data_IF_530874294242
#
_entry.id   IF_530874294242
#
_cell.length_a   1.000
_cell.length_b   1.000
_cell.length_c   1.000
_cell.angle_alpha   90.00
_cell.angle_beta   90.00
_cell.angle_gamma   90.00
#
_symmetry.space_group_name_H-M   'P 1'
#
loop_
_entity.id
_entity.type
_entity.pdbx_description
1 polymer ?
#
# COMPACT_ATOMS: atom_id res chain seq x y z
N UNK A 1 36.06 -62.10 -7.70
CA UNK A 1 36.66 -60.58 -8.34
C UNK A 1 35.40 -59.87 -8.03
N UNK A 2 35.45 -58.57 -7.25
CA UNK A 2 34.53 -57.83 -6.99
C UNK A 2 34.47 -56.69 -7.89
N UNK A 3 33.45 -56.15 -8.63
CA UNK A 3 33.64 -54.66 -9.55
C UNK A 3 31.87 -54.06 -8.64
N UNK A 4 31.94 -53.39 -7.83
CA UNK A 4 30.77 -53.02 -7.48
C UNK A 4 31.22 -51.71 -8.38
N UNK A 5 30.02 -51.42 -8.92
CA UNK A 5 30.09 -49.90 -9.84
C UNK A 5 29.11 -49.28 -8.22
N UNK A 6 30.41 -48.48 -8.06
CA UNK A 6 30.17 -46.88 -7.17
C UNK A 6 29.28 -46.16 -8.03
N UNK A 7 28.08 -46.58 -8.19
CA UNK A 7 27.09 -45.10 -8.65
C UNK A 7 27.78 -44.15 -8.14
N UNK A 8 27.78 -43.00 -9.49
CA UNK A 8 28.48 -41.66 -8.96
C UNK A 8 26.93 -40.78 -8.36
N UNK A 9 26.56 -41.01 -7.37
CA UNK A 9 25.12 -40.11 -6.94
C UNK A 9 26.03 -39.50 -5.44
N UNK A 10 26.70 -40.15 -4.63
CA UNK A 10 27.17 -39.39 -3.91
C UNK A 10 28.22 -38.25 -3.69
N UNK A 11 28.68 -37.74 -5.64
CA UNK A 11 29.43 -36.20 -5.40
C UNK A 11 28.20 -34.85 -5.72
N UNK A 12 27.03 -35.06 -5.33
CA UNK A 12 26.13 -33.71 -5.46
C UNK A 12 25.62 -33.18 -4.22
N UNK A 13 26.02 -33.96 -3.05
CA UNK A 13 26.04 -33.36 -1.55
C UNK A 13 26.75 -32.34 -0.73
N UNK A 14 27.64 -31.81 -1.62
CA UNK A 14 28.61 -30.92 -1.41
C UNK A 14 28.64 -29.83 -2.58
N UNK A 15 27.93 -28.78 -2.98
CA UNK A 15 27.73 -27.18 -3.25
C UNK A 15 26.85 -26.88 -3.72
N UNK A 16 26.08 -26.45 -2.55
CA UNK A 16 24.87 -25.90 -2.75
C UNK A 16 24.99 -24.97 -1.40
N UNK A 17 25.82 -24.86 -0.72
CA UNK A 17 26.09 -23.71 0.08
C UNK A 17 26.38 -22.12 -0.58
N UNK A 18 26.14 -21.68 -1.39
CA UNK A 18 26.32 -20.43 -2.15
C UNK A 18 25.23 -19.86 -3.35
N UNK A 19 23.77 -20.47 -2.43
CA UNK A 19 22.75 -18.69 -2.21
C UNK A 19 22.67 -18.19 -1.16
N UNK A 20 23.65 -17.36 -0.81
CA UNK A 20 23.25 -16.42 0.24
C UNK A 20 22.23 -15.50 -0.96
N UNK A 21 20.92 -16.12 -1.08
CA UNK A 21 19.85 -14.96 -1.11
C UNK A 21 20.04 -13.83 0.35
N UNK A 22 20.52 -12.82 -0.68
CA UNK A 22 20.04 -11.33 0.11
C UNK A 22 18.88 -11.38 0.50
N UNK A 23 18.56 -11.85 2.32
CA UNK A 23 17.31 -11.06 2.68
C UNK A 23 17.67 -9.51 3.05
N UNK A 24 17.92 -8.72 1.62
CA UNK A 24 18.44 -7.66 2.24
C UNK A 24 17.23 -7.07 0.86
N UNK A 25 15.78 -7.62 0.90
CA UNK A 25 15.02 -7.14 -0.34
C UNK A 25 14.17 -6.69 -0.37
N UNK A 26 13.44 -6.28 0.83
CA UNK A 26 12.62 -6.06 1.12
C UNK A 26 12.59 -4.86 2.12
N UNK A 27 13.38 -3.94 2.22
CA UNK A 27 13.60 -2.19 3.08
C UNK A 27 11.98 -2.06 2.05
N UNK A 28 11.08 -2.03 2.43
CA UNK A 28 9.91 -1.22 1.89
C UNK A 28 10.68 0.34 1.63
N UNK A 29 11.03 0.87 0.57
CA UNK A 29 11.76 1.96 0.46
C UNK A 29 10.54 3.02 0.94
N UNK A 30 10.78 3.22 2.72
CA UNK A 30 9.63 4.16 3.11
C UNK A 30 10.95 5.17 2.28
N UNK A 31 10.17 6.02 1.00
CA UNK A 31 10.51 6.98 1.06
C UNK A 31 10.55 8.20 1.71
N UNK A 32 11.30 9.02 1.91
CA UNK A 32 11.40 9.46 3.17
C UNK A 32 10.03 10.38 3.55
N UNK A 33 9.67 10.27 4.67
CA UNK A 33 8.81 11.16 5.07
C UNK A 33 9.85 12.42 5.00
N UNK A 34 8.91 13.43 4.15
CA UNK A 34 9.99 14.20 3.64
C UNK A 34 10.35 15.80 5.00
N UNK A 35 11.30 15.01 5.84
CA UNK A 35 12.13 15.71 6.55
C UNK A 35 12.23 16.99 6.29
N UNK A 36 12.97 17.36 4.89
CA UNK A 36 13.28 19.13 4.93
C UNK A 36 13.06 19.32 3.61
N UNK A 37 11.27 19.96 4.00
CA UNK A 37 11.29 21.21 3.60
C UNK A 37 10.77 21.98 3.90
N UNK A 38 10.91 23.11 3.56
CA UNK A 38 11.03 24.66 4.42
C UNK A 38 9.48 24.69 4.74
N UNK A 39 8.22 24.23 3.21
CA UNK A 39 6.86 24.65 3.64
C UNK A 39 6.10 23.34 3.07
N UNK A 40 5.47 23.07 4.23
CA UNK A 40 4.71 21.58 4.18
C UNK A 40 3.31 22.13 4.18
N UNK A 41 2.46 21.03 3.14
CA UNK A 41 1.16 21.28 3.21
C UNK A 41 0.24 20.77 4.37
N UNK A 42 -0.73 21.73 4.46
CA UNK A 42 -1.70 21.25 5.54
C UNK A 42 -2.80 21.70 5.17
N UNK A 43 -3.28 22.64 4.14
CA UNK A 43 -4.52 22.11 3.07
C UNK A 43 -4.87 21.24 2.60
N UNK A 44 -5.50 20.18 2.17
CA UNK A 44 -6.10 19.50 1.08
C UNK A 44 -7.59 18.92 1.32
N UNK A 45 -7.84 18.37 0.38
CA UNK A 45 -9.60 17.94 0.10
C UNK A 45 -9.38 16.65 0.66
N UNK A 46 -10.08 16.26 1.59
CA UNK A 46 -10.09 14.87 2.57
C UNK A 46 -10.49 13.78 0.90
N UNK A 47 -8.80 12.95 1.11
CA UNK A 47 -9.07 11.63 0.53
C UNK A 47 -7.74 10.91 1.23
N UNK A 48 -8.18 9.69 0.41
CA UNK A 48 -7.36 8.31 0.73
C UNK A 48 -6.98 7.63 -1.00
N UNK A 49 -5.72 7.37 -0.49
CA UNK A 49 -5.17 6.12 -2.10
C UNK A 49 -5.34 4.99 -1.09
N UNK A 50 -6.16 4.52 -1.97
CA UNK A 50 -6.06 2.48 -1.44
C UNK A 50 -6.21 1.91 -2.96
N UNK A 51 -5.41 0.70 -3.21
CA UNK A 51 -5.61 -0.10 -4.45
C UNK A 51 -5.35 0.64 -4.97
N UNK A 52 -4.23 1.35 -5.52
CA UNK A 52 -3.87 2.46 -6.51
C UNK A 52 -4.98 3.32 -7.20
N UNK A 53 -6.18 3.46 -5.74
CA UNK A 53 -7.56 4.49 -6.48
C UNK A 53 -7.18 5.57 -5.08
N UNK A 54 -7.76 6.64 -5.74
CA UNK A 54 -7.80 7.93 -4.83
C UNK A 54 -9.45 7.83 -4.72
N UNK A 55 -9.71 7.80 -3.43
CA UNK A 55 -10.96 8.08 -3.14
C UNK A 55 -11.52 9.40 -2.36
N UNK A 56 -12.04 10.36 -2.50
CA UNK A 56 -12.40 11.42 -2.41
C UNK A 56 -14.26 11.62 -1.63
N UNK A 57 -14.02 12.16 -0.41
CA UNK A 57 -15.02 12.50 0.07
C UNK A 57 -16.23 13.47 -0.82
N UNK A 58 -17.56 12.30 -0.86
CA UNK A 58 -18.82 12.59 -1.54
C UNK A 58 -19.49 13.79 -0.71
N UNK A 59 -19.62 14.99 -1.27
CA UNK A 59 -20.61 16.26 -0.79
C UNK A 59 -21.63 16.32 -1.43
N UNK A 60 -22.19 15.65 -1.90
CA UNK A 60 -23.48 15.52 -3.01
C UNK A 60 -24.55 14.26 -2.23
N UNK A 61 -24.00 12.83 -2.34
CA UNK A 61 -24.90 11.85 -2.27
C UNK A 61 -25.27 11.65 -0.54
N UNK A 62 -26.69 11.42 -0.52
CA UNK A 62 -26.84 10.48 0.77
C UNK A 62 -25.96 9.62 0.98
N UNK A 63 -25.20 9.53 1.93
CA UNK A 63 -24.27 8.57 2.35
C UNK A 63 -24.43 7.94 4.48
N UNK A 64 -25.75 8.39 4.45
CA UNK A 64 -26.72 7.50 5.26
C UNK A 64 -27.20 6.23 5.00
N UNK A 65 -27.16 5.70 3.89
CA UNK A 65 -27.43 4.17 3.66
C UNK A 65 -26.26 3.64 3.96
N UNK A 66 -24.70 4.27 3.79
CA UNK A 66 -23.60 3.38 3.96
C UNK A 66 -23.34 3.11 5.33
N UNK A 67 -24.02 3.54 6.31
CA UNK A 67 -23.73 2.68 7.71
C UNK A 67 -23.69 1.72 8.26
N UNK A 68 -23.71 0.45 6.89
CA UNK A 68 -23.09 -0.45 7.10
C UNK A 68 -21.68 -0.89 6.53
N UNK A 69 -20.55 -0.89 7.24
CA UNK A 69 -19.22 -1.22 7.27
C UNK A 69 -19.37 -2.58 7.24
N UNK A 70 -18.67 -2.98 6.41
CA UNK A 70 -18.58 -4.29 6.02
C UNK A 70 -16.97 -4.38 6.49
N UNK A 71 -16.46 -5.41 5.30
CA UNK A 71 -15.31 -5.93 5.94
C UNK A 71 -13.69 -4.95 6.51
N UNK A 72 -13.22 -5.05 7.10
CA UNK A 72 -12.06 -4.14 7.21
C UNK A 72 -11.18 -4.87 6.19
N UNK A 73 -10.64 -3.76 5.79
CA UNK A 73 -9.71 -3.90 4.51
C UNK A 73 -8.19 -3.45 5.20
N UNK A 74 -8.45 -2.32 5.79
CA UNK A 74 -7.06 -1.73 6.24
C UNK A 74 -6.62 -0.88 7.07
N UNK A 75 -5.96 0.09 7.28
CA UNK A 75 -5.60 1.06 7.82
C UNK A 75 -5.31 2.13 7.38
N UNK A 76 -5.43 3.27 7.57
CA UNK A 76 -4.02 4.64 7.58
C UNK A 76 -3.07 4.11 7.81
N UNK A 77 -1.82 4.15 6.88
CA UNK A 77 -0.68 3.84 7.03
C UNK A 77 0.17 5.23 6.78
N UNK A 78 -0.52 6.58 6.71
CA UNK A 78 0.13 7.26 6.85
C UNK A 78 -1.06 8.93 6.82
N UNK A 79 -0.45 9.94 7.70
CA UNK A 79 -1.75 11.13 7.94
C UNK A 79 -0.73 12.37 6.64
N UNK A 80 -0.81 12.90 5.93
CA UNK A 80 -0.77 13.69 4.76
C UNK A 80 -0.45 15.39 5.57
N UNK A 81 -1.25 15.64 5.63
CA UNK A 81 -1.56 16.88 6.61
C UNK A 81 -0.71 17.30 7.35
N UNK A 82 -0.02 18.47 7.45
CA UNK A 82 1.20 18.79 8.11
C UNK A 82 2.69 18.51 7.85
N UNK A 83 2.67 17.11 6.97
CA UNK A 83 3.43 16.20 7.08
C UNK A 83 4.16 15.98 5.60
N UNK A 84 3.37 16.46 4.57
CA UNK A 84 4.32 16.32 3.53
C UNK A 84 4.84 17.43 2.44
N UNK A 85 5.34 17.59 1.87
CA UNK A 85 6.21 19.08 0.98
C UNK A 85 5.63 19.03 -0.38
N UNK A 86 5.40 20.05 -0.83
CA UNK A 86 4.48 20.11 -2.25
C UNK A 86 5.65 18.90 -3.40
N UNK A 87 4.60 18.38 -4.71
CA UNK A 87 4.90 17.62 -5.38
C UNK A 87 4.85 15.72 -4.55
N UNK A 88 4.60 15.95 -3.44
CA UNK A 88 4.52 14.48 -2.48
C UNK A 88 3.26 13.66 -3.54
N UNK A 89 3.28 12.34 -3.76
CA UNK A 89 2.10 11.91 -4.60
C UNK A 89 2.32 10.56 -3.87
N UNK A 90 0.68 10.86 -3.63
CA UNK A 90 -0.33 9.75 -2.40
C UNK A 90 0.17 8.59 -3.11
N UNK A 91 0.11 7.52 -2.17
CA UNK A 91 0.25 6.02 -1.75
C UNK A 91 -0.65 4.85 -1.07
N UNK A 92 -0.67 3.99 -1.31
CA UNK A 92 -1.86 3.37 -1.07
C UNK A 92 -1.80 3.14 0.66
N UNK A 93 -2.54 3.09 1.51
CA UNK A 93 -2.26 3.84 2.68
C UNK A 93 -2.37 4.97 3.16
N UNK A 94 -2.18 6.54 2.16
CA UNK A 94 -2.09 7.57 2.90
C UNK A 94 -3.06 8.34 2.79
N UNK A 95 -3.51 8.86 3.57
CA UNK A 95 -4.66 9.68 3.88
C UNK A 95 -4.91 11.31 3.91
N UNK A 96 -5.10 12.05 3.11
CA UNK A 96 -5.42 13.56 4.04
C UNK A 96 -5.50 14.01 5.23
N UNK A 97 -6.58 13.68 5.95
CA UNK A 97 -6.72 13.97 7.11
C UNK A 97 -7.02 13.26 7.96
N UNK A 98 -6.85 11.26 7.35
CA UNK A 98 -7.21 11.10 8.58
C UNK A 98 -6.03 10.32 9.02
N UNK A 99 -6.05 10.07 10.54
CA UNK A 99 -5.11 9.96 11.23
C UNK A 99 -4.54 8.43 11.39
N UNK A 100 -2.69 8.09 11.25
CA UNK A 100 -2.48 6.82 11.34
C UNK A 100 -3.07 5.91 12.10
N UNK A 101 -3.44 4.83 11.67
CA UNK A 101 -4.72 3.35 12.43
C UNK A 101 -6.09 3.79 12.10
N UNK A 102 -6.23 4.52 11.12
CA UNK A 102 -7.49 4.62 11.38
C UNK A 102 -7.97 3.66 10.40
N UNK A 103 -9.26 2.61 10.78
CA UNK A 103 -9.39 1.57 10.22
C UNK A 103 -10.12 2.13 8.56
N UNK A 104 -9.77 1.25 7.41
CA UNK A 104 -10.41 0.98 6.28
C UNK A 104 -11.32 0.09 5.91
N UNK A 105 -12.98 0.46 5.58
CA UNK A 105 -13.51 -0.67 5.88
C UNK A 105 -14.11 -0.48 4.21
N UNK A 106 -14.88 -2.25 3.43
CA UNK A 106 -15.08 -1.88 2.56
C UNK A 106 -16.98 -1.55 2.92
N UNK A 107 -17.12 -0.88 1.78
CA UNK A 107 -19.14 -0.58 1.86
C UNK A 107 -19.73 -1.62 1.45
N UNK A 108 -20.39 -1.86 2.18
CA UNK A 108 -21.65 -3.04 1.36
C UNK A 108 -22.82 -2.50 0.81
N UNK A 109 -23.45 -2.93 -0.29
CA UNK A 109 -24.43 -2.72 -1.13
C UNK A 109 -24.10 -1.16 -2.30
N UNK A 110 -23.35 -1.15 -2.20
CA UNK A 110 -22.81 0.09 -3.30
C UNK A 110 -21.64 -1.26 -4.68
N UNK A 111 -21.98 -1.20 -5.80
CA UNK A 111 -20.94 -1.41 -6.95
C UNK A 111 -20.26 -0.37 -7.15
N UNK A 112 -19.09 0.27 -7.41
CA UNK A 112 -18.31 0.91 -7.85
C UNK A 112 -18.62 1.10 -9.18
N UNK A 113 -19.43 2.65 -8.96
CA UNK A 113 -19.65 3.38 -10.68
C UNK A 113 -18.94 4.32 -10.64
N UNK A 114 -18.41 4.10 -11.68
CA UNK A 114 -17.31 4.99 -12.23
C UNK A 114 -17.91 5.95 -12.71
N UNK A 115 -18.29 7.02 -12.73
CA UNK A 115 -18.83 8.47 -12.96
C UNK A 115 -17.36 9.41 -13.79
N UNK A 116 -17.03 8.85 -15.70
CA UNK A 116 -16.41 9.43 -15.86
C UNK A 116 -16.70 11.18 -16.19
N UNK A 117 -16.72 11.99 -15.41
CA UNK A 117 -16.95 13.58 -15.96
C UNK A 117 -15.92 14.00 -16.76
N UNK A 118 -15.85 13.22 -18.00
CA UNK A 118 -15.35 14.10 -18.90
C UNK A 118 -16.33 15.41 -19.52
N UNK A 119 -15.95 16.71 -19.07
CA UNK A 119 -16.30 17.73 -20.09
C UNK A 119 -15.83 18.02 -21.33
N UNK A 120 -16.65 17.25 -22.32
CA UNK A 120 -15.91 17.86 -23.37
C UNK A 120 -15.98 19.52 -24.04
#
# INVERSE_FOLDING_TARGET
>A
MKLVAISITLILLMNFNALQANEIGNVAKKEPATENCINKIDEFEPAIMWNNITYKKNYESDTTGLRRRGKKIGEVAFKMNGMVCPGYKMKNGDATWAKLGTPVYQVTGYKERLSTSLKK
#
